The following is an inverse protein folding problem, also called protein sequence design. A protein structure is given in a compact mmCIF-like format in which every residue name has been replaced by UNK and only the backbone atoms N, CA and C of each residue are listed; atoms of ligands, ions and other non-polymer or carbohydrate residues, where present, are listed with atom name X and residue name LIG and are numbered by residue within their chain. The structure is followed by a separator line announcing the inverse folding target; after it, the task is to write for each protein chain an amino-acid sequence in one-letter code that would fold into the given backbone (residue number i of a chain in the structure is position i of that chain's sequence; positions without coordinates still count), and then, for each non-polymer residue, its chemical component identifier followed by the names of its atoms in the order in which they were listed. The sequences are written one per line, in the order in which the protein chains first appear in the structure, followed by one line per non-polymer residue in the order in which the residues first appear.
data_IF_288228272480
#
_entry.id   IF_288228272480
#
_cell.length_a   1.000
_cell.length_b   1.000
_cell.length_c   1.000
_cell.angle_alpha   90.00
_cell.angle_beta   90.00
_cell.angle_gamma   90.00
#
_symmetry.space_group_name_H-M   'P 1'
#
loop_
_entity.id
_entity.type
_entity.pdbx_description
1 polymer ?
#
# COMPACT_ATOMS: atom_id res chain seq x y z
N UNK A 1 -19.95 21.53 -4.75
CA UNK A 1 -19.25 21.67 -5.80
C UNK A 1 -17.79 20.73 -5.73
N UNK A 2 -18.39 19.88 -6.35
CA UNK A 2 -17.15 18.38 -6.29
C UNK A 2 -15.82 18.86 -6.73
N UNK A 3 -15.06 19.01 -5.91
CA UNK A 3 -13.53 18.41 -6.39
C UNK A 3 -13.30 17.46 -7.23
N UNK A 4 -13.32 18.19 -8.85
CA UNK A 4 -12.56 17.12 -9.73
C UNK A 4 -11.12 16.68 -9.27
N UNK A 5 -10.92 15.47 -9.47
CA UNK A 5 -9.56 15.10 -9.45
C UNK A 5 -8.84 15.72 -10.50
N UNK A 6 -7.59 16.17 -10.44
CA UNK A 6 -6.24 16.36 -11.64
C UNK A 6 -5.84 15.40 -12.15
N UNK A 7 -5.66 14.28 -11.36
CA UNK A 7 -5.03 12.87 -12.11
C UNK A 7 -5.75 11.74 -11.78
N UNK A 8 -5.73 11.42 -13.58
CA UNK A 8 -6.38 9.96 -13.65
C UNK A 8 -5.90 8.63 -12.85
N UNK A 9 -7.19 8.08 -12.40
CA UNK A 9 -6.64 6.96 -11.55
C UNK A 9 -6.77 5.86 -12.52
N UNK A 10 -5.64 5.01 -12.82
CA UNK A 10 -5.91 3.86 -13.06
C UNK A 10 -6.36 2.53 -12.43
N UNK A 11 -7.03 1.85 -12.81
CA UNK A 11 -7.77 0.71 -12.51
C UNK A 11 -6.75 -0.63 -12.62
N UNK A 12 -5.86 -0.97 -11.65
CA UNK A 12 -5.52 -1.92 -12.20
C UNK A 12 -5.28 -3.06 -10.58
N UNK A 13 -4.99 -4.29 -10.82
CA UNK A 13 -4.81 -4.98 -9.85
C UNK A 13 -2.94 -5.27 -9.72
N UNK A 14 -2.39 -4.10 -8.73
CA UNK A 14 -0.65 -4.51 -8.78
C UNK A 14 -0.74 -5.18 -7.38
N UNK A 15 0.92 -6.22 -7.06
CA UNK A 15 0.55 -6.41 -6.13
C UNK A 15 2.03 -5.67 -5.05
N UNK A 16 1.40 -5.21 -4.26
CA UNK A 16 2.35 -4.13 -3.31
C UNK A 16 2.84 -4.78 -1.82
N UNK A 17 3.94 -4.70 -1.54
CA UNK A 17 4.61 -5.31 -0.49
C UNK A 17 4.05 -3.53 0.41
N UNK A 18 4.33 -3.76 1.34
CA UNK A 18 3.91 -2.84 2.57
C UNK A 18 4.55 -2.82 3.99
N UNK A 19 5.66 -1.63 3.83
CA UNK A 19 6.75 -1.50 5.07
C UNK A 19 6.01 -0.84 5.89
N UNK A 20 6.78 -1.08 7.55
CA UNK A 20 6.27 0.24 8.54
C UNK A 20 7.59 0.17 8.64
N UNK A 21 7.39 2.20 8.63
CA UNK A 21 8.78 2.87 9.12
C UNK A 21 8.46 3.12 10.83
N UNK A 22 9.80 3.55 11.31
CA UNK A 22 9.90 4.16 12.22
C UNK A 22 9.28 3.24 14.24
N UNK A 23 8.89 1.84 13.74
CA UNK A 23 8.03 0.97 14.53
C UNK A 23 9.42 -0.04 14.63
N UNK A 24 9.42 -0.48 16.15
CA UNK A 24 10.31 -0.89 17.25
C UNK A 24 9.87 -2.88 16.68
N UNK A 25 8.87 -3.07 16.12
CA UNK A 25 8.75 -4.52 15.26
C UNK A 25 9.23 -4.53 14.21
N UNK A 26 9.38 -5.46 13.58
CA UNK A 26 10.88 -6.09 12.09
C UNK A 26 9.53 -5.44 11.29
N UNK A 27 9.75 -4.92 10.28
CA UNK A 27 8.78 -4.26 9.05
C UNK A 27 8.09 -5.69 8.79
N UNK A 28 7.51 -5.91 8.71
CA UNK A 28 5.91 -6.85 8.16
C UNK A 28 5.49 -6.32 6.80
N UNK A 29 5.84 -6.95 5.84
CA UNK A 29 5.55 -7.05 4.06
C UNK A 29 4.35 -7.83 4.13
N UNK A 30 3.51 -6.95 4.09
CA UNK A 30 2.03 -7.21 3.49
C UNK A 30 1.78 -7.33 2.50
N UNK A 31 0.93 -7.92 1.53
CA UNK A 31 1.12 -7.82 0.29
C UNK A 31 -0.54 -8.09 0.35
N UNK A 32 -0.61 -6.19 -0.69
CA UNK A 32 -1.97 -6.17 -0.85
C UNK A 32 -1.97 -5.94 -2.68
N UNK A 33 -3.59 -6.05 -2.71
CA UNK A 33 -4.01 -5.19 -4.26
C UNK A 33 -4.44 -4.37 -4.43
N UNK A 34 -3.45 -3.35 -5.33
CA UNK A 34 -4.02 -2.08 -5.84
C UNK A 34 -5.63 -2.30 -6.48
N UNK A 35 -6.14 -0.99 -6.24
CA UNK A 35 -7.28 -0.66 -6.55
C UNK A 35 -7.27 0.09 -7.70
N UNK A 36 -6.49 1.23 -7.13
CA UNK A 36 -6.53 2.41 -8.34
C UNK A 36 -4.98 2.88 -7.78
N UNK A 37 -4.42 3.15 -8.84
CA UNK A 37 -2.58 3.72 -8.69
C UNK A 37 -2.88 4.77 -9.37
N UNK A 38 -2.13 6.26 -8.87
CA UNK A 38 -1.72 7.62 -9.49
C UNK A 38 -0.58 7.72 -8.83
N UNK A 39 0.23 9.26 -9.50
CA UNK A 39 1.41 9.58 -8.72
C UNK A 39 1.36 10.01 -7.95
N UNK A 40 0.28 10.52 -7.03
CA UNK A 40 -0.32 11.14 -5.97
C UNK A 40 -0.15 10.19 -5.04
N UNK A 41 -1.12 9.34 -5.00
CA UNK A 41 -1.59 7.94 -4.36
C UNK A 41 -2.42 6.61 -5.01
N UNK A 42 -2.36 6.16 -4.24
CA UNK A 42 -2.91 4.75 -4.29
C UNK A 42 -3.93 4.24 -3.35
N UNK A 43 -5.32 3.00 -3.83
CA UNK A 43 -6.00 2.63 -2.90
C UNK A 43 -5.73 1.07 -2.97
N UNK A 44 -5.35 0.66 -1.72
CA UNK A 44 -5.93 -0.36 -1.48
C UNK A 44 -6.71 -1.33 -1.03
N UNK A 45 -6.64 -3.00 -1.45
CA UNK A 45 -7.65 -3.78 -0.55
C UNK A 45 -6.66 -5.01 0.02
N UNK A 46 -7.94 -5.42 1.00
CA UNK A 46 -7.18 -6.76 1.53
C UNK A 46 -8.00 -7.42 2.55
N UNK A 47 -8.28 -8.52 1.75
CA UNK A 47 -8.91 -9.11 2.71
C UNK A 47 -8.25 -9.58 4.09
N UNK A 48 -9.69 -9.48 4.69
CA UNK A 48 -9.22 -9.90 6.34
C UNK A 48 -10.24 -10.95 6.93
N UNK A 49 -10.00 -11.60 7.83
CA UNK A 49 -10.24 -12.59 8.44
C UNK A 49 -10.56 -11.85 10.20
N UNK A 50 -11.69 -12.15 10.22
CA UNK A 50 -11.96 -12.24 11.84
C UNK A 50 -11.66 -13.23 12.55
N UNK A 51 -10.65 -13.19 13.33
CA UNK A 51 -10.82 -14.58 14.21
C UNK A 51 -10.38 -13.90 15.82
N UNK A 52 -11.11 -14.09 17.10
CA UNK A 52 -11.31 -13.82 18.48
C UNK A 52 -11.22 -12.38 18.45
N UNK A 53 -12.19 -11.62 17.58
CA UNK A 53 -12.52 -9.98 18.01
C UNK A 53 -10.74 -8.69 17.15
N UNK A 54 -9.72 -9.94 16.35
CA UNK A 54 -8.92 -9.48 16.10
C UNK A 54 -8.93 -10.00 14.36
N UNK A 55 -8.65 -8.62 13.38
CA UNK A 55 -8.49 -8.42 12.35
C UNK A 55 -7.13 -9.50 11.56
N UNK A 56 -6.96 -10.29 10.79
CA UNK A 56 -6.33 -11.24 10.65
C UNK A 56 -5.67 -10.77 8.83
N UNK A 57 -4.47 -10.81 8.30
CA UNK A 57 -4.31 -10.55 7.14
C UNK A 57 -3.40 -11.05 6.54
N UNK A 58 -3.66 -12.20 5.70
CA UNK A 58 -2.35 -13.15 4.92
C UNK A 58 -1.44 -12.85 4.63
N UNK A 59 -0.06 -13.12 5.17
CA UNK A 59 1.09 -12.39 4.56
C UNK A 59 2.13 -13.94 4.16
N UNK A 60 1.75 -14.35 2.74
CA UNK A 60 2.04 -15.48 2.56
C UNK A 60 1.56 -17.39 3.36
N UNK A 61 1.85 -17.57 3.84
CA UNK A 61 1.37 -18.84 4.81
C UNK A 61 1.14 -18.62 6.28
N UNK A 62 1.46 -16.98 6.71
CA UNK A 62 0.89 -16.69 7.86
C UNK A 62 0.09 -15.97 8.01
N UNK A 63 -0.54 -16.18 8.56
CA UNK A 63 -1.81 -15.11 9.13
C UNK A 63 -1.39 -13.93 10.22
N UNK A 64 -1.19 -12.45 9.68
CA UNK A 64 -1.08 -11.78 10.85
C UNK A 64 -1.73 -10.68 11.37
N UNK A 65 -2.10 -10.10 12.40
CA UNK A 65 -3.21 -9.08 12.74
C UNK A 65 -2.66 -7.79 12.07
N UNK A 66 -3.87 -7.81 11.69
CA UNK A 66 -3.95 -6.37 10.67
C UNK A 66 -2.90 -5.23 11.54
N UNK A 67 -2.31 -4.43 10.97
CA UNK A 67 -1.80 -4.05 11.67
C UNK A 67 -2.50 -2.51 11.99
N UNK A 68 -2.38 -2.35 13.63
CA UNK A 68 -3.56 -0.87 14.16
C UNK A 68 -2.60 0.31 13.05
N UNK A 69 -1.86 0.43 12.57
CA UNK A 69 -0.32 1.42 12.33
C UNK A 69 -1.58 1.65 10.85
N UNK A 70 -2.54 0.73 9.76
CA UNK A 70 -2.93 1.40 9.17
C UNK A 70 -4.27 1.96 9.17
N UNK A 71 -4.54 2.44 10.73
CA UNK A 71 -5.70 2.50 11.21
C UNK A 71 -6.19 3.41 12.33
N UNK A 72 -4.30 4.23 12.63
CA UNK A 72 -3.59 4.93 13.74
C UNK A 72 -3.48 6.28 12.94
N UNK A 73 -3.47 6.39 11.47
CA UNK A 73 -3.67 7.75 10.60
C UNK A 73 -2.23 8.24 10.69
N UNK A 74 -1.70 8.79 10.09
CA UNK A 74 -0.21 9.59 9.84
C UNK A 74 0.94 9.29 9.98
N UNK A 75 1.17 8.16 10.25
CA UNK A 75 2.39 7.09 9.88
C UNK A 75 3.20 6.79 8.60
N UNK A 76 4.16 7.07 8.41
CA UNK A 76 4.65 6.89 7.43
C UNK A 76 5.13 5.65 7.12
N UNK A 77 4.99 4.87 5.67
CA UNK A 77 5.25 3.71 5.31
C UNK A 77 6.09 4.01 4.04
N UNK A 78 6.73 3.01 4.22
CA UNK A 78 7.48 2.12 2.73
C UNK A 78 6.68 1.58 2.24
N UNK A 79 6.61 1.58 0.76
CA UNK A 79 5.70 0.76 0.11
C UNK A 79 6.68 0.25 -1.57
N UNK A 80 6.33 -0.97 -1.56
CA UNK A 80 7.16 -1.61 -2.71
C UNK A 80 6.13 -2.02 -3.65
N UNK A 81 5.95 -1.55 -5.29
CA UNK A 81 4.79 -1.42 -6.01
C UNK A 81 5.47 -1.98 -7.26
N UNK A 82 5.32 -3.46 -7.38
CA UNK A 82 5.67 -3.99 -8.58
C UNK A 82 5.14 -3.95 -10.18
N UNK A 83 5.39 -2.57 -10.57
CA UNK A 83 4.80 -2.94 -11.82
C UNK A 83 4.47 -4.03 -13.40
N UNK A 84 3.73 -4.71 -13.07
CA UNK A 84 3.81 -5.54 -14.41
C UNK A 84 3.58 -4.50 -15.96
N UNK A 85 4.64 -5.18 -16.99
CA UNK A 85 4.65 -6.54 -17.12
C UNK A 85 6.44 -6.73 -16.59
N UNK A 86 6.96 -5.20 -16.71
CA UNK A 86 8.42 -4.95 -16.52
C UNK A 86 8.91 -5.41 -15.66
N UNK A 87 7.94 -5.40 -13.91
CA UNK A 87 8.78 -6.19 -13.38
C UNK A 87 9.81 -4.73 -12.21
N UNK A 88 9.78 -3.90 -12.94
CA UNK A 88 9.92 -2.56 -12.55
C UNK A 88 9.17 -2.36 -11.19
N UNK A 89 10.37 -2.26 -9.93
CA UNK A 89 9.62 -1.87 -8.59
C UNK A 89 9.49 -0.79 -8.11
N UNK A 90 8.67 0.15 -7.54
CA UNK A 90 8.91 1.32 -7.25
C UNK A 90 8.89 1.27 -5.71
N UNK A 91 9.78 1.80 -5.21
CA UNK A 91 10.31 2.33 -3.83
C UNK A 91 9.38 3.47 -3.70
N UNK A 92 8.14 3.40 -2.58
CA UNK A 92 8.27 5.19 -2.17
C UNK A 92 7.15 4.98 -0.69
N UNK A 93 7.73 6.27 -0.21
CA UNK A 93 6.94 6.63 1.24
C UNK A 93 5.45 6.91 0.85
N UNK A 94 4.86 6.79 2.04
CA UNK A 94 3.20 7.29 1.50
C UNK A 94 2.33 6.81 3.02
N UNK A 95 1.44 7.67 3.37
CA UNK A 95 0.87 7.98 4.70
C UNK A 95 -0.83 7.23 4.21
N UNK A 96 -1.49 6.37 5.34
CA UNK A 96 -2.84 6.31 4.91
C UNK A 96 -3.75 7.99 4.96
N UNK A 97 -4.81 8.46 4.09
CA UNK A 97 -5.47 9.21 4.62
C UNK A 97 -6.78 8.79 4.83
N UNK A 98 -7.41 7.95 4.44
CA UNK A 98 -8.37 7.11 4.71
C UNK A 98 -8.57 5.36 4.70
N UNK A 99 -9.20 4.60 5.79
CA UNK A 99 -9.70 3.95 5.61
C UNK A 99 -11.07 3.17 5.81
N UNK A 100 -11.62 2.25 5.11
CA UNK A 100 -12.87 1.56 5.16
C UNK A 100 -12.81 0.80 5.49
N UNK A 101 -13.27 -0.40 5.88
CA UNK A 101 -13.81 -1.90 6.71
C UNK A 101 -15.63 -2.37 5.75
N UNK A 102 -15.28 -3.25 5.04
CA UNK A 102 -16.30 -4.00 4.73
C UNK A 102 -16.46 -5.81 4.44
N UNK A 103 -17.67 -5.73 4.16
CA UNK A 103 -17.72 -7.23 4.26
C UNK A 103 -18.47 -7.38 2.70
N UNK A 104 -18.20 -8.79 2.14
CA UNK A 104 -18.25 -9.10 0.83
C UNK A 104 -18.73 -10.66 1.02
N UNK A 105 -20.30 -10.84 0.75
CA UNK A 105 -20.57 -12.33 0.95
C UNK A 105 -20.28 -13.13 2.09
N UNK A 106 -18.63 -13.30 2.39
CA UNK A 106 -18.46 -14.78 2.68
C UNK A 106 -16.85 -13.90 3.92
N UNK A 107 -16.40 -13.00 2.75
CA UNK A 107 -14.96 -12.27 3.29
C UNK A 107 -15.15 -10.84 3.80
N UNK A 108 -14.12 -10.40 4.21
CA UNK A 108 -14.17 -9.05 4.79
C UNK A 108 -13.23 -8.50 4.46
N UNK A 109 -13.44 -7.04 4.17
CA UNK A 109 -12.22 -6.42 3.27
C UNK A 109 -11.54 -5.70 4.34
N UNK A 110 -10.75 -4.71 4.29
CA UNK A 110 -10.14 -3.82 4.96
C UNK A 110 -9.51 -3.02 3.19
N UNK A 111 -9.63 -1.42 3.10
CA UNK A 111 -9.50 -0.53 2.08
C UNK A 111 -9.04 0.48 2.74
N UNK A 112 -7.73 1.09 1.64
CA UNK A 112 -7.22 2.06 2.51
C UNK A 112 -6.86 2.61 1.38
N UNK A 113 -6.63 4.27 1.45
CA UNK A 113 -6.66 5.39 0.14
C UNK A 113 -4.92 5.64 1.55
N UNK A 114 -3.84 5.08 0.25
CA UNK A 114 -2.65 6.00 0.40
C UNK A 114 -1.95 7.40 -0.34
N UNK A 115 -2.15 8.59 0.13
CA UNK A 115 -0.89 9.46 -0.32
C UNK A 115 0.58 9.27 0.10
N UNK A 116 0.99 9.04 -1.80
CA UNK A 116 2.55 9.08 -2.13
C UNK A 116 3.19 10.38 -1.56
N UNK A 117 4.31 10.43 -0.52
CA UNK A 117 5.29 11.83 -0.51
C UNK A 117 6.61 11.56 -1.31
N UNK A 118 7.01 10.48 -1.58
CA UNK A 118 8.42 10.56 -1.92
C UNK A 118 8.74 9.03 -2.79
N UNK A 119 8.38 9.51 -3.99
CA UNK A 119 8.89 8.50 -5.44
C UNK A 119 10.73 8.23 -5.62
N UNK A 120 11.36 6.97 -4.79
CA UNK A 120 12.29 7.26 -5.31
C UNK A 120 12.05 6.01 -7.07
N UNK A 121 12.41 6.78 -8.22
CA UNK A 121 12.51 6.22 -8.45
C UNK A 121 14.00 5.50 -9.05
N UNK A 122 14.27 3.93 -8.60
CA UNK A 122 15.17 3.81 -9.44
C UNK A 122 15.83 3.92 -10.61
N UNK A 123 16.07 4.48 -10.85
CA UNK A 123 16.96 4.76 -12.23
C UNK A 123 18.30 4.55 -11.83
N UNK A 124 18.55 3.24 -13.15
CA UNK A 124 19.68 2.35 -12.52
C UNK A 124 21.04 3.32 -13.09
N UNK A 125 21.90 3.06 -12.24
CA UNK A 125 22.94 3.88 -12.28
C UNK A 125 23.63 4.24 -13.44
N UNK A 126 23.58 5.04 -14.16
CA UNK A 126 24.68 5.39 -15.02
C UNK A 126 25.10 6.69 -14.75
N UNK A 127 26.23 6.95 -13.71
CA UNK A 127 26.90 7.95 -12.87
C UNK A 127 27.37 8.40 -14.59
N UNK A 128 26.76 9.43 -15.18
CA UNK A 128 27.06 10.20 -15.78
C UNK A 128 28.18 11.48 -14.86
N UNK A 129 29.51 10.87 -14.70
CA UNK A 129 30.20 12.10 -14.53
C UNK A 129 30.83 12.65 -15.64
N UNK A 130 30.06 13.97 -16.10
CA UNK A 130 31.01 14.88 -16.89
C UNK A 130 30.94 16.15 -16.40
N UNK A 131 32.32 16.07 -15.52
CA UNK A 131 33.37 17.08 -15.94
C UNK A 131 34.64 17.14 -16.43
#
# INVERSE_FOLDING_TARGET
MGRFRKFRRLSTSIPLTIKLLGTTKLPQAINAETRNVSRKGLSIELEVKLKNGSLLVQQGEVAIKLIPFLVLGEKLMELDIKIPPKGEGIRTTGRVRWYDFGSREKSYYFRAGILLEKIEDRKNGKTSSEV
#
